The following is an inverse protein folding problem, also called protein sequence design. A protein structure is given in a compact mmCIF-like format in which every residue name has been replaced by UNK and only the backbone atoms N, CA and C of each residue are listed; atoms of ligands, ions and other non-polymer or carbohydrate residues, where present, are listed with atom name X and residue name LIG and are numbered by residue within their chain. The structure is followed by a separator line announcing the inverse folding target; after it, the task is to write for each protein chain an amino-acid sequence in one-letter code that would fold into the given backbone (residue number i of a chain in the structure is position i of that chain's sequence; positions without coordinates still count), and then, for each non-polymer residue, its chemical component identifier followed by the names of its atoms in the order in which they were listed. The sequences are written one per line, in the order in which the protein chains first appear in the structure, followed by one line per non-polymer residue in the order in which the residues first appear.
data_IF_623340575779
#
_entry.id   IF_623340575779
#
_cell.length_a   1.000
_cell.length_b   1.000
_cell.length_c   1.000
_cell.angle_alpha   90.00
_cell.angle_beta   90.00
_cell.angle_gamma   90.00
#
_symmetry.space_group_name_H-M   'P 1'
#
loop_
_entity.id
_entity.type
_entity.pdbx_description
1 polymer ?
#
# COMPACT_ATOMS: atom_id res chain seq x y z
N UNK A 1 -5.63 -2.57 -65.06
CA UNK A 1 -6.25 -1.43 -65.74
C UNK A 1 -5.89 -0.09 -64.63
N UNK A 2 -4.91 0.52 -64.77
CA UNK A 2 -4.00 1.82 -65.01
C UNK A 2 -4.81 2.89 -63.77
N UNK A 3 -3.92 3.04 -63.20
CA UNK A 3 -2.99 4.01 -63.19
C UNK A 3 -3.30 5.64 -63.03
N UNK A 4 -3.27 6.31 -62.11
CA UNK A 4 -2.67 7.66 -62.01
C UNK A 4 -2.61 7.85 -60.43
N UNK A 5 -1.54 8.78 -60.46
CA UNK A 5 -0.80 9.52 -59.22
C UNK A 5 -1.74 10.75 -58.87
N UNK A 6 -1.67 11.55 -57.87
CA UNK A 6 -0.90 12.35 -57.72
C UNK A 6 -0.99 13.09 -56.19
N UNK A 7 0.52 13.44 -55.47
CA UNK A 7 0.81 13.85 -54.43
C UNK A 7 0.60 15.02 -54.42
N UNK A 8 -0.21 15.59 -53.05
CA UNK A 8 0.22 17.01 -52.85
C UNK A 8 -0.12 17.22 -51.68
N UNK A 9 0.90 16.96 -50.31
CA UNK A 9 1.28 17.82 -49.57
C UNK A 9 0.62 18.57 -48.84
N UNK A 10 0.03 17.82 -47.18
CA UNK A 10 -0.48 18.65 -46.17
C UNK A 10 -0.34 18.66 -45.17
N UNK A 11 1.19 18.97 -44.92
CA UNK A 11 2.03 18.97 -43.57
C UNK A 11 1.28 20.37 -42.71
N UNK A 12 0.52 19.68 -41.55
CA UNK A 12 -0.12 20.86 -40.64
C UNK A 12 1.17 21.33 -39.98
N UNK A 13 2.08 21.95 -40.41
CA UNK A 13 3.07 22.39 -39.37
C UNK A 13 1.77 23.42 -38.38
N UNK A 14 2.39 22.46 -36.97
CA UNK A 14 1.98 22.88 -35.34
C UNK A 14 2.97 24.38 -35.09
N UNK A 15 2.68 25.03 -35.45
CA UNK A 15 3.20 26.77 -34.48
C UNK A 15 3.50 26.21 -33.43
N UNK A 16 4.73 25.87 -32.73
CA UNK A 16 4.65 25.88 -31.01
C UNK A 16 5.45 27.74 -30.96
N UNK A 17 4.37 28.44 -30.28
CA UNK A 17 4.83 29.57 -30.60
C UNK A 17 6.14 29.77 -29.30
N UNK A 18 7.37 29.31 -29.39
CA UNK A 18 8.45 29.49 -28.31
C UNK A 18 8.34 31.01 -27.80
N UNK A 19 7.63 31.09 -26.69
CA UNK A 19 7.50 32.72 -26.23
C UNK A 19 7.05 32.69 -25.12
N UNK A 20 7.95 31.87 -24.02
CA UNK A 20 8.20 31.84 -22.38
C UNK A 20 9.67 32.05 -21.96
N UNK A 21 9.62 33.45 -21.82
CA UNK A 21 11.16 33.66 -21.45
C UNK A 21 11.42 32.74 -20.29
N UNK A 22 13.08 32.55 -20.19
CA UNK A 22 13.70 32.06 -19.06
C UNK A 22 13.84 32.83 -17.72
N UNK A 23 12.47 34.31 -17.62
CA UNK A 23 13.34 34.71 -16.69
C UNK A 23 11.54 34.21 -16.04
N UNK A 24 10.28 33.72 -17.19
CA UNK A 24 9.05 33.87 -16.00
C UNK A 24 9.46 32.06 -15.30
N UNK A 25 10.21 30.93 -16.10
CA UNK A 25 10.37 30.01 -15.45
C UNK A 25 10.74 29.70 -14.24
N UNK A 26 11.92 31.06 -13.75
CA UNK A 26 12.24 31.12 -13.07
C UNK A 26 12.08 31.51 -12.11
N UNK A 27 10.77 32.52 -11.83
CA UNK A 27 10.31 33.07 -10.93
C UNK A 27 9.34 32.32 -10.81
N UNK A 28 8.57 31.36 -11.21
CA UNK A 28 7.64 30.21 -10.77
C UNK A 28 8.06 29.36 -10.31
N UNK A 29 9.47 29.04 -10.49
CA UNK A 29 10.33 27.76 -9.51
C UNK A 29 10.44 28.59 -8.30
N UNK A 30 10.46 29.83 -8.15
CA UNK A 30 11.26 30.54 -7.17
C UNK A 30 10.05 30.98 -5.86
N UNK A 31 8.83 31.39 -6.68
CA UNK A 31 7.41 31.61 -5.71
C UNK A 31 7.69 29.67 -5.32
N UNK A 32 7.17 28.92 -6.22
CA UNK A 32 7.09 27.42 -5.88
C UNK A 32 8.02 27.05 -4.99
N UNK A 33 9.08 27.48 -4.72
CA UNK A 33 10.16 27.00 -3.15
C UNK A 33 9.63 27.58 -2.07
N UNK A 34 9.56 28.89 -2.54
CA UNK A 34 9.17 29.45 -1.38
C UNK A 34 7.90 29.59 -0.74
N UNK A 35 6.99 28.87 -1.59
CA UNK A 35 5.75 28.26 -0.75
C UNK A 35 5.96 26.55 -0.09
N UNK A 36 6.53 26.37 -1.19
CA UNK A 36 7.24 24.89 -0.44
C UNK A 36 7.27 25.19 1.23
N UNK A 37 8.86 26.16 0.88
CA UNK A 37 9.98 26.34 2.08
C UNK A 37 8.79 27.23 3.44
N UNK A 38 7.90 28.03 3.10
CA UNK A 38 6.73 28.37 3.82
C UNK A 38 6.06 27.56 4.51
N UNK A 39 5.43 26.55 3.26
CA UNK A 39 4.59 25.39 4.28
C UNK A 39 5.84 24.32 5.37
N UNK A 40 6.94 23.71 4.71
CA UNK A 40 7.75 23.21 5.89
C UNK A 40 8.37 23.80 6.86
N UNK A 41 8.71 25.15 6.91
CA UNK A 41 8.60 26.13 8.26
C UNK A 41 7.28 25.73 9.01
N UNK A 42 5.98 25.79 8.55
CA UNK A 42 5.29 25.90 9.78
C UNK A 42 4.70 24.80 9.90
N UNK A 43 5.08 23.63 9.15
CA UNK A 43 5.06 22.11 9.80
C UNK A 43 6.33 21.84 10.67
N UNK A 44 7.67 22.76 10.97
CA UNK A 44 8.56 21.97 11.43
C UNK A 44 8.90 22.70 12.78
N UNK A 45 8.23 23.84 12.95
CA UNK A 45 7.80 24.71 13.77
C UNK A 45 6.93 23.61 15.19
N UNK A 46 7.20 22.45 15.53
CA UNK A 46 6.68 21.65 16.40
C UNK A 46 5.50 22.10 16.76
N UNK A 47 4.81 23.60 17.20
CA UNK A 47 3.44 23.75 17.66
C UNK A 47 2.28 23.44 16.71
N UNK A 48 1.47 22.23 17.23
CA UNK A 48 0.27 22.11 16.65
C UNK A 48 -0.50 23.20 16.84
N UNK A 49 -0.91 24.20 16.10
CA UNK A 49 -1.46 24.91 16.84
C UNK A 49 -3.28 24.42 16.34
N UNK A 50 -3.40 23.86 17.75
CA UNK A 50 -4.94 23.55 18.16
C UNK A 50 -6.29 24.28 17.37
N UNK A 51 -6.07 25.78 17.11
CA UNK A 51 -7.46 26.46 16.89
C UNK A 51 -6.56 27.51 15.99
N UNK A 52 -7.09 27.62 14.64
CA UNK A 52 -7.16 28.63 13.87
C UNK A 52 -8.43 29.48 14.51
N UNK A 53 -8.16 30.92 14.91
CA UNK A 53 -9.75 31.33 15.36
C UNK A 53 -10.60 31.84 14.09
N UNK A 54 -10.19 31.50 13.01
CA UNK A 54 -10.84 31.57 11.95
C UNK A 54 -11.94 30.57 11.53
N UNK A 55 -11.48 29.71 11.94
CA UNK A 55 -12.10 28.39 12.04
C UNK A 55 -13.26 27.82 13.14
N UNK A 56 -13.88 28.73 14.02
CA UNK A 56 -15.23 28.68 14.64
C UNK A 56 -16.21 27.65 14.40
N UNK A 57 -16.59 26.53 15.10
CA UNK A 57 -17.10 25.37 14.24
C UNK A 57 -16.83 24.71 13.36
N UNK A 58 -15.69 24.47 12.68
CA UNK A 58 -15.18 23.26 11.64
C UNK A 58 -14.74 22.17 12.88
N UNK A 59 -14.80 20.80 12.56
CA UNK A 59 -14.20 19.62 12.84
C UNK A 59 -12.97 19.30 12.29
N UNK A 60 -12.04 19.33 13.07
CA UNK A 60 -10.59 18.75 12.89
C UNK A 60 -10.64 17.21 12.86
N UNK A 61 -11.32 16.86 11.99
CA UNK A 61 -10.93 15.11 11.48
C UNK A 61 -9.69 14.82 12.21
N UNK A 62 -8.65 15.45 11.84
CA UNK A 62 -7.19 14.97 12.06
C UNK A 62 -6.90 14.65 13.67
N UNK A 63 -7.18 15.75 14.45
CA UNK A 63 -7.48 15.80 16.03
C UNK A 63 -7.83 14.34 16.78
N UNK A 64 -9.27 14.18 16.45
CA UNK A 64 -10.05 13.22 16.71
C UNK A 64 -9.56 11.94 17.44
N UNK A 65 -10.11 11.69 18.57
CA UNK A 65 -9.46 10.34 19.03
C UNK A 65 -8.42 9.90 19.06
N UNK A 66 -7.31 10.86 19.36
CA UNK A 66 -6.19 10.40 19.78
C UNK A 66 -6.24 10.28 21.21
N UNK A 67 -5.39 9.09 21.42
CA UNK A 67 -5.12 8.36 22.62
C UNK A 67 -6.33 7.87 23.20
N UNK A 68 -7.79 7.72 22.74
CA UNK A 68 -9.05 7.04 22.66
C UNK A 68 -9.29 5.63 21.72
N UNK A 69 -10.27 5.37 22.53
CA UNK A 69 -11.04 4.26 21.57
C UNK A 69 -11.26 4.67 20.14
N UNK A 70 -10.86 3.95 19.05
CA UNK A 70 -10.96 4.20 18.11
C UNK A 70 -11.97 4.38 17.43
N UNK A 71 -12.92 5.38 16.52
CA UNK A 71 -13.87 5.45 16.26
C UNK A 71 -14.27 4.28 15.17
N UNK A 72 -13.77 3.77 14.30
CA UNK A 72 -13.58 2.86 13.21
C UNK A 72 -13.37 1.31 13.39
N UNK A 73 -11.76 1.29 13.97
CA UNK A 73 -11.52 0.00 14.04
C UNK A 73 -11.91 -0.24 15.61
N UNK A 74 -12.93 0.58 16.48
CA UNK A 74 -12.96 0.06 18.23
C UNK A 74 -12.00 -0.26 18.68
N UNK A 75 -10.28 -0.04 18.35
CA UNK A 75 -9.58 -0.34 19.72
C UNK A 75 -8.85 0.70 20.31
N UNK A 76 -8.45 0.32 21.30
CA UNK A 76 -7.88 1.35 22.55
C UNK A 76 -6.28 1.27 22.64
N UNK A 77 -5.64 2.59 22.84
CA UNK A 77 -4.03 2.24 23.73
C UNK A 77 -4.24 1.34 24.31
N UNK A 78 -2.97 0.41 24.71
CA UNK A 78 -2.73 -0.93 25.64
C UNK A 78 -3.36 -1.83 24.91
N UNK A 79 -4.54 -2.03 23.82
CA UNK A 79 -5.52 -3.58 23.45
C UNK A 79 -3.92 -3.41 22.56
N UNK A 80 -3.50 -3.00 21.78
CA UNK A 80 -2.70 -3.63 20.64
C UNK A 80 -1.17 -3.75 20.89
N UNK A 81 -0.56 -4.19 19.66
CA UNK A 81 1.28 -4.09 20.01
C UNK A 81 2.02 -3.05 19.29
N UNK A 82 3.12 -3.35 19.51
CA UNK A 82 3.82 -1.77 18.40
C UNK A 82 3.68 -2.23 16.44
N UNK A 83 3.78 -3.64 16.19
CA UNK A 83 3.25 -4.21 14.71
C UNK A 83 1.84 -5.14 14.81
N UNK A 84 1.55 -4.75 13.78
CA UNK A 84 0.71 -5.12 13.10
C UNK A 84 0.64 -5.80 11.91
N UNK A 85 0.14 -6.63 11.45
CA UNK A 85 -0.28 -7.56 10.28
C UNK A 85 -1.44 -7.23 9.88
N UNK A 86 -1.90 -6.49 8.49
CA UNK A 86 -2.71 -5.92 7.67
C UNK A 86 -3.03 -7.06 6.68
N UNK A 87 -3.88 -7.97 6.76
CA UNK A 87 -5.01 -8.68 5.64
C UNK A 87 -5.83 -7.75 5.67
N UNK A 88 -6.41 -7.56 3.80
CA UNK A 88 -7.35 -6.56 3.53
C UNK A 88 -8.76 -7.62 4.64
N UNK A 89 -8.81 -8.68 4.22
CA UNK A 89 -10.44 -9.58 4.44
C UNK A 89 -10.41 -9.99 6.20
N UNK A 90 -11.50 -9.37 7.00
CA UNK A 90 -11.56 -9.75 7.56
C UNK A 90 -11.39 -11.23 8.48
N UNK A 91 -11.83 -12.52 7.25
CA UNK A 91 -12.03 -13.58 7.56
C UNK A 91 -10.15 -14.42 7.86
N UNK A 92 -9.52 -13.29 7.14
CA UNK A 92 -7.98 -13.58 6.88
C UNK A 92 -7.26 -13.35 8.01
N UNK A 93 -7.91 -12.35 9.40
CA UNK A 93 -7.40 -12.44 10.77
C UNK A 93 -7.38 -13.26 11.59
N UNK A 94 -8.20 -14.40 11.42
CA UNK A 94 -8.17 -15.89 12.36
C UNK A 94 -7.58 -16.64 11.73
N UNK A 95 -6.80 -16.43 10.33
CA UNK A 95 -5.99 -17.19 10.02
C UNK A 95 -4.46 -17.01 10.25
N UNK A 96 -4.04 -15.59 10.67
CA UNK A 96 -2.78 -14.97 11.31
C UNK A 96 -3.02 -15.38 12.93
N UNK A 97 -4.18 -15.42 13.27
CA UNK A 97 -4.60 -15.55 14.35
C UNK A 97 -4.04 -17.56 14.61
N UNK A 98 -4.53 -18.39 14.02
CA UNK A 98 -3.56 -19.81 14.39
C UNK A 98 -2.42 -19.75 14.62
N UNK A 99 -1.16 -18.93 13.77
CA UNK A 99 0.14 -19.23 14.09
C UNK A 99 0.10 -18.50 15.85
N UNK A 100 -0.44 -18.04 16.27
CA UNK A 100 -0.28 -17.07 17.64
C UNK A 100 -1.11 -18.21 19.20
N UNK A 101 -0.07 -17.94 20.23
CA UNK A 101 -0.58 -18.43 21.43
C UNK A 101 -1.10 -17.41 22.37
N UNK A 102 -2.26 -17.41 23.14
CA UNK A 102 -2.66 -16.50 23.83
C UNK A 102 -3.50 -15.48 23.07
N UNK A 103 -4.19 -16.14 22.02
CA UNK A 103 -5.10 -15.18 21.08
C UNK A 103 -6.45 -14.19 22.08
N UNK A 104 -6.62 -13.44 21.53
CA UNK A 104 -7.99 -12.37 22.01
C UNK A 104 -8.39 -11.28 20.88
N UNK A 105 -9.52 -11.88 20.64
CA UNK A 105 -10.12 -10.97 19.74
C UNK A 105 -10.88 -9.56 20.05
N UNK A 106 -10.09 -8.67 19.94
CA UNK A 106 -10.28 -7.25 20.67
C UNK A 106 -11.39 -6.56 20.37
N UNK A 107 -11.69 -6.27 18.93
CA UNK A 107 -13.23 -5.87 17.93
C UNK A 107 -13.40 -6.68 17.13
N UNK A 108 -14.37 -5.91 16.59
CA UNK A 108 -15.09 -6.55 15.24
C UNK A 108 -15.65 -5.35 14.30
N UNK A 109 -15.68 -4.45 13.59
CA UNK A 109 -16.41 -3.56 13.70
C UNK A 109 -16.56 -3.31 11.94
N UNK A 110 -17.55 -3.01 11.33
CA UNK A 110 -17.66 -3.16 10.01
C UNK A 110 -16.52 -4.07 9.29
N UNK A 111 -15.42 -4.04 8.37
CA UNK A 111 -14.53 -4.04 8.01
C UNK A 111 -12.80 -4.68 8.54
N UNK A 112 -13.24 -3.74 9.55
CA UNK A 112 -12.22 -3.90 10.65
C UNK A 112 -12.22 -4.89 12.17
N UNK A 113 -11.58 -5.69 11.38
CA UNK A 113 -11.66 -6.76 12.85
C UNK A 113 -10.15 -7.31 13.23
N UNK A 114 -9.83 -6.89 14.67
CA UNK A 114 -8.48 -7.22 15.70
C UNK A 114 -8.85 -7.95 16.46
N UNK A 115 -7.79 -8.72 16.45
CA UNK A 115 -7.34 -9.62 17.30
C UNK A 115 -5.78 -9.60 17.42
N UNK A 116 -5.74 -10.15 18.55
CA UNK A 116 -4.02 -9.93 19.32
C UNK A 116 -3.47 -11.71 19.98
N UNK A 117 -2.62 -11.66 19.93
CA UNK A 117 -1.72 -12.50 20.08
C UNK A 117 -0.29 -12.87 21.16
N UNK A 118 0.57 -14.21 20.77
CA UNK A 118 1.90 -13.99 20.94
C UNK A 118 1.92 -15.07 20.15
N UNK A 119 3.56 -14.49 19.53
CA UNK A 119 4.47 -15.34 18.48
C UNK A 119 5.95 -15.29 18.67
N UNK A 120 6.43 -16.29 19.08
CA UNK A 120 7.83 -16.75 19.39
C UNK A 120 8.39 -15.61 20.73
N UNK A 121 6.95 -15.46 21.66
CA UNK A 121 7.36 -14.67 23.16
C UNK A 121 6.97 -12.41 22.49
N UNK A 122 6.68 -11.94 21.27
CA UNK A 122 6.39 -11.05 20.98
C UNK A 122 4.99 -11.01 20.74
N UNK A 123 4.60 -9.96 21.26
CA UNK A 123 3.00 -9.55 21.26
C UNK A 123 2.45 -8.87 19.73
N UNK A 124 1.97 -9.93 18.88
CA UNK A 124 1.34 -9.48 17.42
C UNK A 124 -0.23 -9.16 17.32
N UNK A 125 -0.11 -7.89 16.62
CA UNK A 125 -1.61 -7.66 16.56
C UNK A 125 -1.82 -7.58 14.96
N UNK A 126 -3.23 -8.76 14.38
CA UNK A 126 -3.59 -8.55 13.54
C UNK A 126 -4.61 -7.89 13.11
N UNK A 127 -4.82 -6.45 11.90
CA UNK A 127 -6.22 -6.01 12.28
C UNK A 127 -6.16 -5.99 10.01
N UNK A 128 -7.81 -6.30 9.79
CA UNK A 128 -7.97 -6.04 8.57
C UNK A 128 -8.33 -4.62 8.29
N UNK A 129 -7.89 -4.50 6.92
CA UNK A 129 -7.80 -3.56 6.49
C UNK A 129 -9.51 -2.73 5.88
N UNK A 130 -10.02 -3.55 4.85
CA UNK A 130 -10.81 -3.85 4.04
C UNK A 130 -10.55 -3.50 2.88
N UNK A 131 -11.07 -3.57 1.82
CA UNK A 131 -10.85 -3.22 0.68
C UNK A 131 -10.24 -1.93 -0.22
N UNK A 132 -9.73 -1.53 -0.19
CA UNK A 132 -9.23 0.05 -0.92
C UNK A 132 -8.33 0.81 -0.21
N UNK A 133 -8.07 1.79 -0.65
CA UNK A 133 -7.28 2.95 -0.22
C UNK A 133 -7.60 3.70 0.95
N UNK A 134 -9.21 4.10 0.44
CA UNK A 134 -9.63 4.94 1.52
C UNK A 134 -9.65 3.79 3.34
N UNK A 135 -9.92 2.96 3.24
CA UNK A 135 -10.77 2.31 4.49
C UNK A 135 -8.97 1.49 4.74
N UNK A 136 -7.85 1.12 4.31
CA UNK A 136 -6.45 1.00 4.30
C UNK A 136 -5.64 2.40 5.27
N UNK A 137 -6.27 3.66 4.32
CA UNK A 137 -5.44 5.09 5.37
C UNK A 137 -6.44 4.88 6.90
N UNK A 138 -7.69 4.81 7.04
CA UNK A 138 -8.63 4.48 7.76
C UNK A 138 -7.62 3.85 9.04
N UNK A 139 -7.67 2.40 8.73
CA UNK A 139 -6.89 1.45 9.66
C UNK A 139 -5.43 1.89 10.12
N UNK A 140 -4.83 2.45 9.05
CA UNK A 140 -3.35 2.67 9.43
C UNK A 140 -3.11 4.33 10.13
N UNK A 141 -4.14 4.80 10.37
CA UNK A 141 -4.26 6.51 10.92
C UNK A 141 -5.11 5.91 12.63
N UNK A 142 -5.89 4.72 12.75
CA UNK A 142 -6.55 4.65 13.87
C UNK A 142 -5.29 3.90 14.73
N UNK A 143 -5.18 2.71 13.91
CA UNK A 143 -4.14 1.94 14.69
C UNK A 143 -2.15 2.84 15.03
N UNK A 144 -2.03 3.72 14.19
CA UNK A 144 -1.18 4.57 14.68
C UNK A 144 -1.56 5.38 16.12
N UNK A 145 -2.76 5.71 16.31
CA UNK A 145 -2.83 6.23 17.02
C UNK A 145 -3.08 5.90 18.65
N UNK A 146 -3.22 4.24 18.34
CA UNK A 146 -3.12 3.49 19.62
C UNK A 146 -1.75 3.08 19.66
N UNK A 147 -0.97 3.08 19.27
CA UNK A 147 0.68 2.81 19.87
C UNK A 147 1.16 1.89 18.31
N UNK A 148 0.42 1.26 17.34
CA UNK A 148 1.13 0.78 16.42
C UNK A 148 2.16 1.79 15.53
N UNK A 149 3.46 1.03 15.34
CA UNK A 149 4.53 1.30 14.88
C UNK A 149 4.99 1.27 13.57
N UNK A 150 4.59 0.01 13.39
CA UNK A 150 4.95 -1.02 11.91
C UNK A 150 4.14 -1.62 11.77
N UNK A 151 3.72 -1.83 10.26
CA UNK A 151 2.54 -2.35 9.53
C UNK A 151 3.20 -3.24 8.61
N UNK A 152 3.05 -4.19 8.49
CA UNK A 152 3.10 -5.50 7.40
C UNK A 152 1.40 -5.77 6.94
N UNK A 153 1.72 -5.30 5.59
CA UNK A 153 0.51 -5.71 4.49
C UNK A 153 0.78 -7.44 4.39
N UNK A 154 -0.32 -8.33 4.72
CA UNK A 154 -0.47 -9.85 4.44
C UNK A 154 -1.59 -10.20 3.14
N UNK A 155 -1.24 -10.26 2.11
CA UNK A 155 -2.35 -9.55 0.72
C UNK A 155 -2.72 -10.55 0.11
N UNK A 156 -3.49 -10.67 -1.11
CA UNK A 156 -3.61 -11.17 -2.25
C UNK A 156 -3.38 -10.11 -3.45
N UNK A 157 -2.50 -10.13 -4.36
CA UNK A 157 -2.43 -9.72 -5.62
C UNK A 157 -2.82 -10.38 -7.13
N UNK A 158 -2.78 -9.54 -8.02
CA UNK A 158 -2.49 -10.47 -9.59
C UNK A 158 -1.76 -10.07 -10.04
N UNK A 159 -0.50 -10.82 -10.47
CA UNK A 159 0.99 -10.74 -10.99
C UNK A 159 0.25 -10.00 -12.60
N UNK A 160 1.44 -8.97 -13.07
CA UNK A 160 1.39 -8.20 -14.20
C UNK A 160 2.93 -8.61 -14.84
N UNK A 161 3.86 -9.54 -14.49
CA UNK A 161 4.43 -9.99 -15.15
C UNK A 161 4.43 -11.96 -16.02
N UNK A 162 4.82 -12.13 -16.56
CA UNK A 162 4.52 -13.56 -17.26
C UNK A 162 5.03 -14.67 -16.30
N UNK A 163 6.07 -14.56 -15.65
CA UNK A 163 7.09 -15.18 -15.00
C UNK A 163 6.19 -15.49 -13.28
N UNK A 164 5.85 -14.72 -13.23
CA UNK A 164 4.33 -15.24 -11.91
C UNK A 164 3.07 -15.79 -11.99
N UNK A 165 3.37 -16.72 -11.10
CA UNK A 165 2.13 -17.31 -10.71
C UNK A 165 1.18 -17.66 -9.60
N UNK A 166 0.00 -18.01 -9.45
CA UNK A 166 -0.89 -18.57 -8.75
C UNK A 166 0.05 -19.05 -7.31
N UNK A 167 -0.06 -18.54 -6.53
CA UNK A 167 0.56 -19.05 -5.07
C UNK A 167 1.95 -18.78 -4.70
N UNK A 168 2.37 -18.04 -6.00
CA UNK A 168 4.00 -17.41 -5.52
C UNK A 168 4.08 -16.31 -4.24
N UNK A 169 4.94 -15.86 -3.93
CA UNK A 169 4.77 -14.75 -3.35
C UNK A 169 5.18 -13.19 -3.95
N UNK A 170 4.52 -12.27 -3.46
CA UNK A 170 5.12 -11.18 -4.30
C UNK A 170 5.29 -10.20 -2.83
N UNK A 171 6.75 -9.67 -3.38
CA UNK A 171 7.25 -8.89 -1.86
C UNK A 171 7.39 -6.99 -2.80
N UNK A 172 6.51 -6.42 -1.83
CA UNK A 172 6.71 -4.72 -2.63
C UNK A 172 7.76 -4.00 -2.40
N UNK A 173 8.52 -3.27 -3.29
CA UNK A 173 9.58 -2.43 -3.38
C UNK A 173 9.36 -1.01 -3.46
N UNK A 174 7.83 -1.26 -3.63
CA UNK A 174 7.29 0.26 -3.99
C UNK A 174 5.88 0.19 -4.26
N UNK A 175 4.99 1.37 -4.45
CA UNK A 175 3.65 0.98 -5.13
C UNK A 175 3.43 1.87 -6.10
N UNK A 176 2.95 2.26 -7.35
CA UNK A 176 2.91 3.09 -8.39
C UNK A 176 1.30 3.19 -7.39
N UNK A 177 0.70 4.86 -7.39
CA UNK A 177 -0.18 5.34 -6.84
C UNK A 177 -1.07 5.86 -8.30
N UNK A 178 -2.18 5.13 -8.38
CA UNK A 178 -3.19 4.99 -9.11
C UNK A 178 -4.47 4.64 -8.06
N UNK A 179 -4.31 5.62 -7.18
CA UNK A 179 -5.67 5.84 -6.34
C UNK A 179 -5.96 7.29 -5.99
N UNK A 180 -7.05 7.85 -5.49
CA UNK A 180 -7.23 8.81 -5.46
C UNK A 180 -7.23 9.34 -3.67
N UNK A 181 -7.07 8.20 -2.70
CA UNK A 181 -6.66 8.57 -1.42
C UNK A 181 -4.94 9.40 -0.95
N UNK A 182 -4.44 8.55 -2.07
CA UNK A 182 -2.95 9.26 -1.55
C UNK A 182 -2.70 10.39 -2.21
N UNK A 183 -3.72 11.08 -2.91
CA UNK A 183 -3.51 11.99 -3.47
C UNK A 183 -3.64 13.69 -2.51
N UNK A 184 -5.30 13.04 -1.48
CA UNK A 184 -4.97 13.76 -0.33
C UNK A 184 -3.99 14.12 0.66
N UNK A 185 -3.20 13.25 0.70
CA UNK A 185 -1.98 13.27 1.95
C UNK A 185 -0.99 13.82 1.39
N UNK A 186 -0.84 13.73 0.34
CA UNK A 186 0.08 13.77 -0.64
C UNK A 186 0.67 14.32 -1.89
N UNK A 187 1.07 14.92 -2.21
CA UNK A 187 1.40 15.87 -4.19
C UNK A 187 1.90 14.56 -4.28
N UNK A 188 1.25 14.11 -5.57
CA UNK A 188 1.50 13.11 -7.08
C UNK A 188 2.96 12.62 -6.89
N UNK A 189 3.80 13.55 -7.03
CA UNK A 189 5.21 13.42 -6.94
C UNK A 189 5.66 12.43 -5.78
N UNK A 190 4.56 12.69 -4.69
CA UNK A 190 5.62 12.21 -3.24
C UNK A 190 5.28 10.44 -3.62
N UNK A 191 6.57 9.97 -3.29
CA UNK A 191 6.73 7.84 -3.62
C UNK A 191 6.22 7.47 -2.20
N UNK A 192 5.34 6.38 -3.02
CA UNK A 192 5.13 5.38 -2.12
C UNK A 192 5.27 3.99 -1.75
N UNK A 193 6.54 3.89 -1.07
CA UNK A 193 7.60 3.04 -0.86
C UNK A 193 7.99 2.59 1.00
N UNK A 194 8.35 1.50 0.97
CA UNK A 194 7.58 0.74 2.16
C UNK A 194 9.36 1.01 3.09
N UNK A 195 9.16 0.32 3.91
CA UNK A 195 10.47 0.57 4.89
C UNK A 195 11.08 -0.12 4.75
N UNK A 196 12.83 -0.23 3.87
CA UNK A 196 13.93 -1.00 3.09
C UNK A 196 14.23 -2.35 4.18
N UNK A 197 14.47 -2.35 5.85
CA UNK A 197 14.48 -3.33 6.49
C UNK A 197 13.63 -4.62 6.15
N UNK A 198 12.29 -4.03 6.46
CA UNK A 198 10.85 -4.69 6.51
C UNK A 198 11.24 -5.18 4.99
N UNK A 199 11.58 -4.41 4.07
CA UNK A 199 11.12 -5.50 2.99
C UNK A 199 12.15 -6.47 2.71
N UNK A 200 13.66 -6.22 3.05
CA UNK A 200 14.65 -6.54 2.52
C UNK A 200 14.47 -8.17 3.36
N UNK A 201 14.18 -8.23 5.14
CA UNK A 201 13.40 -9.41 5.97
C UNK A 201 12.40 -9.90 5.42
N UNK A 202 11.42 -9.62 5.05
CA UNK A 202 10.25 -9.98 4.40
C UNK A 202 10.77 -11.04 3.23
N UNK A 203 11.44 -10.65 1.80
CA UNK A 203 12.40 -11.35 0.92
C UNK A 203 13.05 -12.38 1.87
N UNK A 204 13.86 -12.20 2.32
CA UNK A 204 14.25 -13.29 3.22
C UNK A 204 13.52 -14.16 3.61
N UNK A 205 13.05 -14.07 4.56
CA UNK A 205 12.13 -14.85 5.12
C UNK A 205 11.01 -15.58 4.12
N UNK A 206 10.88 -14.74 3.34
CA UNK A 206 9.49 -15.76 2.05
C UNK A 206 10.78 -16.54 1.07
N UNK A 207 11.78 -16.17 1.03
CA UNK A 207 12.89 -17.32 0.65
C UNK A 207 13.33 -18.29 0.87
N UNK A 208 13.74 -18.65 2.21
CA UNK A 208 13.79 -19.89 3.23
C UNK A 208 12.63 -20.24 3.04
N UNK A 209 11.53 -19.44 3.75
CA UNK A 209 10.00 -20.77 3.03
C UNK A 209 9.97 -21.58 1.95
N UNK A 210 10.71 -20.61 0.53
CA UNK A 210 9.95 -20.86 -0.73
C UNK A 210 11.13 -22.06 -0.70
N UNK A 211 12.43 -22.32 -0.36
CA UNK A 211 13.16 -23.60 -0.46
C UNK A 211 12.74 -24.35 0.86
N UNK A 212 12.46 -24.56 1.90
CA UNK A 212 11.65 -25.15 2.42
C UNK A 212 10.42 -26.49 1.65
N UNK A 213 9.94 -25.74 1.33
CA UNK A 213 8.65 -25.87 0.83
C UNK A 213 8.64 -26.46 -0.94
N UNK A 214 9.08 -26.02 -1.89
CA UNK A 214 10.02 -26.46 -2.90
C UNK A 214 8.28 -26.12 -3.88
N UNK A 215 7.77 -25.25 -3.36
CA UNK A 215 6.26 -25.37 -3.94
C UNK A 215 6.15 -24.48 -4.94
N UNK A 216 6.39 -22.98 -4.46
CA UNK A 216 6.31 -21.64 -5.12
C UNK A 216 8.23 -20.74 -5.12
N UNK A 217 7.58 -19.65 -5.81
CA UNK A 217 8.38 -18.57 -5.71
C UNK A 217 8.19 -17.26 -5.22
N UNK A 218 9.87 -16.51 -5.34
CA UNK A 218 9.19 -15.37 -4.82
C UNK A 218 10.01 -14.18 -5.73
N UNK A 219 9.17 -13.17 -5.59
CA UNK A 219 9.30 -12.42 -6.49
C UNK A 219 9.45 -10.82 -6.04
N UNK A 220 10.64 -10.21 -6.23
CA UNK A 220 10.15 -8.65 -5.46
C UNK A 220 10.28 -7.52 -6.34
N UNK A 221 9.34 -6.62 -6.18
CA UNK A 221 9.43 -5.30 -7.46
C UNK A 221 8.38 -3.99 -7.01
N UNK A 222 8.21 -3.77 -7.67
CA UNK A 222 7.07 -2.55 -7.98
C UNK A 222 5.62 -2.99 -8.08
N UNK A 223 4.82 -2.71 -7.08
CA UNK A 223 3.19 -2.70 -6.89
C UNK A 223 2.70 -1.77 -7.93
N UNK A 224 1.30 -1.80 -8.23
CA UNK A 224 1.09 -0.57 -8.11
C UNK A 224 -0.59 -0.59 -7.77
N UNK A 225 -1.29 0.31 -6.64
CA UNK A 225 -2.43 -0.07 -5.89
C UNK A 225 -3.38 1.00 -7.17
N UNK A 226 -4.32 0.32 -7.50
CA UNK A 226 -5.66 0.70 -8.06
C UNK A 226 -6.83 0.90 -7.51
N UNK A 227 -7.84 1.83 -7.39
CA UNK A 227 -8.88 2.03 -6.58
C UNK A 227 -10.19 1.18 -7.57
N UNK A 228 -9.71 0.87 -8.77
CA UNK A 228 -11.20 0.73 -9.99
C UNK A 228 -10.58 -0.70 -10.74
N UNK A 229 -10.58 -1.92 -9.89
CA UNK A 229 -10.68 -3.36 -10.12
C UNK A 229 -11.50 -3.49 -11.74
N UNK A 230 -12.44 -3.31 -11.86
CA UNK A 230 -13.31 -3.71 -13.11
C UNK A 230 -13.10 -2.83 -14.15
N UNK A 231 -12.32 -1.76 -13.80
CA UNK A 231 -11.40 -1.17 -15.37
C UNK A 231 -10.13 -1.18 -15.37
N UNK A 232 -9.79 -2.42 -15.05
CA UNK A 232 -8.35 -3.20 -15.61
C UNK A 232 -8.73 -3.44 -17.18
N UNK A 233 -8.48 -2.64 -17.99
CA UNK A 233 -8.47 -2.87 -19.30
C UNK A 233 -7.11 -3.98 -19.92
N UNK A 234 -6.77 -4.60 -21.08
CA UNK A 234 -6.44 -5.20 -21.47
C UNK A 234 -5.30 -4.30 -22.03
N UNK A 235 -5.38 -2.84 -22.32
CA UNK A 235 -4.43 -1.63 -22.48
C UNK A 235 -3.59 -1.80 -21.36
N UNK A 236 -4.81 -1.42 -20.17
CA UNK A 236 -3.81 -0.91 -19.02
C UNK A 236 -2.87 -1.94 -18.10
N UNK A 237 -3.47 -3.19 -18.52
CA UNK A 237 -2.68 -4.07 -18.38
C UNK A 237 -1.04 -4.90 -19.14
N UNK A 238 -1.21 -4.27 -20.06
CA UNK A 238 0.02 -4.34 -20.98
C UNK A 238 0.93 -3.04 -21.06
N UNK A 239 0.24 -1.87 -20.75
CA UNK A 239 1.08 -0.60 -20.00
C UNK A 239 2.04 -1.45 -19.09
N UNK A 240 1.27 -1.40 -18.11
CA UNK A 240 1.84 -1.69 -16.49
C UNK A 240 2.65 -2.86 -17.01
N UNK A 241 2.50 -3.95 -17.46
CA UNK A 241 3.45 -4.58 -17.82
C UNK A 241 5.19 -4.46 -18.67
N UNK A 242 4.63 -3.55 -19.45
CA UNK A 242 5.93 -2.77 -19.94
C UNK A 242 6.56 -2.00 -19.17
N UNK A 243 6.07 -1.12 -18.46
CA UNK A 243 6.46 -0.62 -17.37
C UNK A 243 7.68 -1.58 -16.01
N UNK A 244 7.84 -2.70 -16.53
CA UNK A 244 7.87 -3.63 -15.49
C UNK A 244 7.27 -3.49 -14.09
N UNK A 245 6.14 -3.54 -13.89
CA UNK A 245 4.94 -3.79 -12.72
C UNK A 245 4.75 -4.94 -12.72
N UNK A 246 5.07 -5.47 -10.98
CA UNK A 246 5.03 -6.45 -10.59
C UNK A 246 3.98 -6.97 -10.34
N UNK A 247 2.99 -6.50 -9.87
CA UNK A 247 1.41 -7.17 -9.46
C UNK A 247 0.65 -5.77 -9.03
N UNK A 248 -0.69 -5.71 -9.22
CA UNK A 248 -1.53 -4.83 -8.90
C UNK A 248 -2.13 -5.78 -7.58
N UNK A 249 -2.78 -4.38 -6.80
CA UNK A 249 -3.62 -4.75 -5.60
C UNK A 249 -3.93 -3.42 -5.29
N UNK A 250 -5.03 -3.18 -3.89
CA UNK A 250 -5.38 -2.01 -3.69
C UNK A 250 -5.05 -0.98 -2.94
N UNK A 251 -3.92 -1.21 -1.86
CA UNK A 251 -3.71 -0.67 -0.89
C UNK A 251 -2.80 0.04 0.01
N UNK A 252 -1.52 -0.72 -0.95
CA UNK A 252 0.11 -0.34 -0.25
C UNK A 252 0.24 0.72 -0.77
N UNK A 253 0.14 1.76 -1.62
CA UNK A 253 0.21 2.96 -1.53
C UNK A 253 -0.21 3.73 -0.28
N UNK A 254 -1.56 3.55 -0.41
CA UNK A 254 -1.99 4.42 1.36
C UNK A 254 -1.53 3.80 2.70
N UNK A 255 -0.95 2.72 2.19
CA UNK A 255 -0.59 2.32 3.84
C UNK A 255 0.96 3.23 3.73
N UNK A 256 1.83 3.39 2.80
CA UNK A 256 2.72 3.79 2.80
C UNK A 256 3.08 4.74 3.20
N UNK A 257 2.55 5.84 2.14
CA UNK A 257 2.45 7.07 2.26
C UNK A 257 2.00 7.75 3.50
N UNK A 258 1.01 6.93 4.37
CA UNK A 258 0.21 7.48 5.44
C UNK A 258 1.37 7.11 6.80
N UNK A 259 1.81 5.69 6.63
CA UNK A 259 2.60 5.33 7.77
C UNK A 259 4.02 6.08 7.58
N UNK A 260 4.89 6.75 6.52
CA UNK A 260 5.70 7.39 6.59
C UNK A 260 5.42 8.66 6.69
N UNK A 261 4.35 9.40 6.70
CA UNK A 261 4.32 10.92 6.90
C UNK A 261 3.93 10.72 8.48
N UNK A 262 3.28 9.92 9.09
CA UNK A 262 3.46 9.68 10.43
C UNK A 262 4.94 9.93 11.24
N UNK A 263 6.05 8.91 10.32
CA UNK A 263 7.54 8.69 10.89
C UNK A 263 7.09 7.09 11.30
N UNK A 264 6.48 6.24 10.53
CA UNK A 264 6.25 4.60 10.63
C UNK A 264 6.57 4.29 9.95
N UNK A 265 6.93 2.45 9.85
CA UNK A 265 7.09 1.97 9.00
C UNK A 265 6.69 1.04 8.30
N UNK A 266 6.67 0.65 7.43
CA UNK A 266 5.56 -0.14 6.15
C UNK A 266 6.08 -0.72 5.31
N UNK A 267 5.39 -2.20 4.99
CA UNK A 267 6.10 -3.25 4.35
C UNK A 267 5.13 -4.28 3.61
N UNK A 268 4.87 -4.91 2.87
CA UNK A 268 3.73 -6.07 1.88
C UNK A 268 4.56 -7.26 1.45
N UNK A 269 3.98 -8.08 1.75
CA UNK A 269 4.34 -9.40 1.01
C UNK A 269 2.41 -9.68 0.41
N UNK A 270 2.43 -10.60 -0.39
CA UNK A 270 1.18 -10.37 -1.43
C UNK A 270 1.61 -12.54 -1.78
N UNK A 271 0.43 -13.33 -1.30
CA UNK A 271 0.10 -14.44 -2.37
C UNK A 271 -0.36 -13.83 -3.57
N UNK A 272 0.58 -14.49 -4.78
CA UNK A 272 -0.54 -14.25 -6.27
C UNK A 272 -1.94 -15.16 -6.23
N UNK A 273 -2.76 -14.19 -6.31
CA UNK A 273 -4.16 -14.56 -6.39
C UNK A 273 -4.15 -15.32 -7.97
N UNK A 274 -4.22 -14.35 -8.97
CA UNK A 274 -4.36 -14.09 -10.41
C UNK A 274 -2.95 -13.84 -11.46
N UNK A 275 -3.14 -14.01 -12.16
CA UNK A 275 -1.81 -13.51 -13.10
C UNK A 275 -2.48 -12.91 -14.96
N UNK A 276 -2.63 -11.38 -15.09
CA UNK A 276 -3.57 -11.23 -16.07
C UNK A 276 -2.52 -11.12 -17.16
N UNK A 277 -1.98 -11.00 -17.31
CA UNK A 277 -0.86 -11.20 -18.36
C UNK A 277 -0.97 -12.48 -19.36
N UNK A 278 -1.07 -13.52 -18.53
CA UNK A 278 -1.05 -14.77 -18.80
C UNK A 278 -2.49 -15.92 -18.93
N UNK A 279 -3.57 -14.33 -18.66
CA UNK A 279 -4.82 -14.80 -18.52
C UNK A 279 -5.10 -16.10 -17.60
N UNK A 280 -4.66 -16.41 -16.84
CA UNK A 280 -4.54 -17.42 -15.57
C UNK A 280 -5.65 -17.07 -14.52
N UNK A 281 -7.15 -16.91 -15.21
CA UNK A 281 -8.32 -16.66 -14.67
C UNK A 281 -8.25 -17.05 -12.82
N UNK A 282 -9.15 -16.94 -11.89
CA UNK A 282 -8.81 -17.11 -10.77
C UNK A 282 -10.49 -17.11 -9.72
N UNK A 283 -11.06 -16.60 -11.01
CA UNK A 283 -12.89 -16.37 -10.12
C UNK A 283 -13.74 -17.90 -10.08
N UNK A 284 -13.12 -19.14 -10.45
CA UNK A 284 -13.77 -20.07 -10.27
C UNK A 284 -13.63 -21.02 -9.28
N UNK A 285 -12.22 -21.02 -8.54
CA UNK A 285 -12.16 -21.60 -7.09
C UNK A 285 -11.09 -20.93 -6.91
N UNK A 286 -10.88 -20.73 -5.63
CA UNK A 286 -9.86 -19.96 -4.34
C UNK A 286 -9.20 -21.31 -4.49
N UNK A 287 -8.18 -21.51 -5.25
CA UNK A 287 -7.09 -22.76 -5.49
C UNK A 287 -6.40 -22.84 -3.69
N UNK A 288 -6.09 -24.41 -3.47
CA UNK A 288 -5.35 -24.39 -2.96
C UNK A 288 -4.11 -24.16 -2.51
N UNK A 289 -3.34 -23.47 -3.89
CA UNK A 289 -1.88 -23.05 -3.69
C UNK A 289 -2.03 -21.45 -3.11
N UNK A 290 -3.23 -20.62 -3.69
CA UNK A 290 -3.93 -19.11 -2.82
C UNK A 290 -3.72 -19.58 -1.35
N UNK A 291 -4.22 -20.37 -1.11
CA UNK A 291 -4.35 -20.61 0.56
C UNK A 291 -3.29 -20.87 1.22
N UNK A 292 -2.58 -21.77 0.38
CA UNK A 292 -1.07 -22.24 0.57
C UNK A 292 -0.41 -20.94 1.02
N UNK A 293 -0.09 -19.55 0.00
CA UNK A 293 0.64 -18.73 -0.26
C UNK A 293 0.02 -17.59 0.88
N UNK A 294 -1.11 -17.29 0.88
CA UNK A 294 -1.35 -16.81 2.19
C UNK A 294 -1.08 -17.29 3.72
N UNK A 295 -0.77 -18.89 4.04
CA UNK A 295 -0.01 -19.32 5.15
C UNK A 295 1.25 -19.21 5.04
N UNK A 296 2.28 -19.25 4.27
CA UNK A 296 3.40 -18.95 4.11
C UNK A 296 3.99 -16.94 4.47
N UNK A 297 2.69 -16.75 3.40
CA UNK A 297 3.09 -15.04 3.51
C UNK A 297 2.92 -14.60 5.32
N UNK A 298 1.31 -15.08 5.64
CA UNK A 298 1.74 -14.93 7.31
C UNK A 298 3.06 -15.27 7.94
N UNK A 299 3.55 -16.53 7.78
CA UNK A 299 4.75 -16.65 8.52
C UNK A 299 5.73 -16.00 8.03
N UNK A 300 6.00 -15.60 7.01
CA UNK A 300 7.01 -14.78 6.46
C UNK A 300 7.06 -13.23 7.68
N UNK A 301 5.46 -12.81 7.86
CA UNK A 301 5.71 -11.49 8.38
C UNK A 301 5.71 -11.41 9.81
N UNK A 302 5.41 -12.97 10.02
CA UNK A 302 5.44 -12.99 11.57
C UNK A 302 7.02 -13.32 11.57
N UNK A 303 7.80 -14.16 10.82
CA UNK A 303 9.47 -14.42 10.88
C UNK A 303 9.87 -12.66 11.19
N UNK A 304 9.23 -11.81 10.10
CA UNK A 304 10.08 -10.75 9.86
C UNK A 304 10.09 -9.54 11.33
N UNK A 305 8.46 -9.65 11.74
CA UNK A 305 8.27 -9.22 12.54
C UNK A 305 9.16 -8.96 14.33
N UNK A 306 9.45 -10.59 14.04
CA UNK A 306 10.54 -11.31 15.32
C UNK A 306 11.93 -10.51 15.15
N UNK A 307 12.43 -11.05 13.76
CA UNK A 307 13.91 -10.35 13.57
C UNK A 307 14.36 -9.33 13.72
N UNK A 308 12.97 -7.91 13.54
CA UNK A 308 13.57 -6.63 12.99
C UNK A 308 13.25 -6.44 14.54
N UNK A 309 13.01 -7.47 15.76
CA UNK A 309 12.48 -6.84 17.22
C UNK A 309 11.33 -5.53 16.72
N UNK A 310 10.41 -5.41 15.79
CA UNK A 310 9.01 -4.57 15.25
C UNK A 310 8.34 -4.24 16.89
#
# INVERSE_FOLDING_TARGET
VDFDRDCSSGAARIFVRAGCSRTSRRENLNEFHEQVEKKDREKVSGEFRMTDPNNKGLVDKSAVGIGERQFHIKVAPGEVSTVALLPGDPFRVPLIAKFLTDVREIAHNREHRTMTGMYKGKKITATSTGMGCPSTAIAVEELARVGVQSFIRVGSSAGLQPQVKPGDLLVSEGSLRNDGTTAAYAHPGYPAVPDLRITIELERCAREIAAREGKFAVHSGISVSDDAFYAETPAWISLLNSLGILNVEMEASAMYVVARLRGLRAGMICSCSSNLVSGASLYDNVHEALKNGWMYSIEAALETAVNLNL
#
